data_IF_418320600312
#
_entry.id   IF_418320600312
#
_cell.length_a   1.000
_cell.length_b   1.000
_cell.length_c   1.000
_cell.angle_alpha   90.00
_cell.angle_beta   90.00
_cell.angle_gamma   90.00
#
_symmetry.space_group_name_H-M   'P 1'
#
loop_
_entity.id
_entity.type
_entity.pdbx_description
1 polymer ?
#
# COMPACT_ATOMS: atom_id res chain seq x y z
N UNK A 1 14.85 -3.68 -6.62
CA UNK A 1 14.75 -2.26 -6.46
C UNK A 1 14.06 -1.67 -5.68
N UNK A 2 15.12 -0.71 -4.29
CA UNK A 2 14.32 -0.26 -3.18
C UNK A 2 13.38 1.10 -3.11
N UNK A 3 14.00 1.82 -4.40
CA UNK A 3 13.61 2.92 -4.40
C UNK A 3 12.24 3.41 -5.02
N UNK A 4 11.16 3.64 -4.47
CA UNK A 4 9.94 4.05 -4.70
C UNK A 4 9.71 4.45 -6.17
N UNK A 5 10.02 5.83 -6.25
CA UNK A 5 9.97 6.16 -7.39
C UNK A 5 10.40 5.92 -8.93
N UNK A 6 11.57 5.14 -8.39
CA UNK A 6 12.17 3.98 -9.81
C UNK A 6 11.23 3.29 -10.25
N UNK A 7 10.47 2.22 -9.00
CA UNK A 7 9.56 1.38 -9.35
C UNK A 7 8.59 2.02 -10.32
N UNK A 8 7.51 3.20 -9.72
CA UNK A 8 6.55 3.98 -9.97
C UNK A 8 6.91 4.36 -11.73
N UNK A 9 8.37 5.21 -11.76
CA UNK A 9 8.55 5.44 -13.06
C UNK A 9 8.89 4.21 -14.15
N UNK A 10 8.93 3.14 -13.76
CA UNK A 10 9.08 1.97 -14.50
C UNK A 10 7.65 1.38 -15.05
N UNK A 11 7.18 1.55 -13.82
CA UNK A 11 5.91 0.73 -14.16
C UNK A 11 4.64 1.49 -14.77
N UNK A 12 4.84 2.60 -14.56
CA UNK A 12 3.90 3.63 -15.23
C UNK A 12 3.93 4.46 -16.37
N UNK A 13 5.83 4.15 -17.08
CA UNK A 13 5.97 4.79 -17.82
C UNK A 13 6.33 6.30 -17.82
N UNK A 14 6.57 6.88 -16.02
CA UNK A 14 6.32 8.23 -16.00
C UNK A 14 5.07 9.00 -15.95
N UNK A 15 4.17 8.00 -15.45
CA UNK A 15 2.95 8.23 -15.36
C UNK A 15 1.50 8.13 -16.40
N UNK A 16 2.58 7.92 -17.93
CA UNK A 16 1.71 7.36 -19.07
C UNK A 16 0.41 6.60 -18.93
N UNK A 17 0.65 5.78 -18.20
CA UNK A 17 0.11 4.69 -18.35
C UNK A 17 -1.25 4.67 -16.73
N UNK A 18 -0.86 5.79 -16.49
CA UNK A 18 -2.07 6.17 -15.30
C UNK A 18 -3.55 5.90 -16.02
N UNK A 19 -4.58 5.03 -15.60
CA UNK A 19 -5.43 4.98 -15.66
C UNK A 19 -6.85 5.86 -15.30
N UNK A 20 -6.27 5.95 -13.18
CA UNK A 20 -7.12 6.77 -13.04
C UNK A 20 -6.85 8.17 -12.55
N UNK A 21 -7.96 9.14 -12.35
CA UNK A 21 -7.50 10.82 -12.26
C UNK A 21 -7.40 10.75 -10.89
N UNK A 22 -5.98 12.21 -10.75
CA UNK A 22 -5.99 12.36 -9.46
C UNK A 22 -6.98 13.28 -8.68
N UNK A 23 -7.46 12.83 -7.90
CA UNK A 23 -8.15 13.60 -6.96
C UNK A 23 -8.06 14.20 -5.30
N UNK A 24 -7.51 15.67 -5.09
CA UNK A 24 -6.74 15.70 -4.48
C UNK A 24 -8.01 15.29 -2.57
N UNK A 25 -8.93 15.81 -3.49
CA UNK A 25 -10.04 15.32 -1.82
C UNK A 25 -9.56 13.73 -1.14
N UNK A 26 -9.66 12.84 -2.67
CA UNK A 26 -9.03 11.29 -2.17
C UNK A 26 -7.79 11.52 -1.15
N UNK A 27 -6.72 12.03 -2.20
CA UNK A 27 -5.49 12.54 -1.85
C UNK A 27 -5.30 12.56 -0.25
N UNK A 28 -6.07 13.39 0.43
CA UNK A 28 -5.88 14.32 1.91
C UNK A 28 -6.60 13.10 2.73
N UNK A 29 -7.93 12.49 2.07
CA UNK A 29 -8.49 11.59 2.69
C UNK A 29 -7.80 10.20 2.96
N UNK A 30 -6.71 10.04 2.41
CA UNK A 30 -5.70 8.61 2.23
C UNK A 30 -4.83 9.04 3.40
N UNK A 31 -4.02 9.96 2.99
CA UNK A 31 -2.85 11.00 3.93
C UNK A 31 -3.58 10.32 5.70
N UNK A 32 -4.83 11.26 5.71
CA UNK A 32 -5.63 11.13 7.11
C UNK A 32 -5.40 9.88 7.41
N UNK A 33 -5.85 8.54 6.66
CA UNK A 33 -6.30 7.59 6.97
C UNK A 33 -4.52 6.98 8.05
N UNK A 34 -3.78 6.98 6.51
CA UNK A 34 -2.61 6.54 7.03
C UNK A 34 -2.07 7.28 8.36
N UNK A 35 -2.64 8.36 8.58
CA UNK A 35 -1.62 9.06 9.99
C UNK A 35 -2.41 8.45 10.76
N UNK A 36 -3.81 8.59 10.90
CA UNK A 36 -4.73 8.12 11.90
C UNK A 36 -4.54 6.01 12.07
N UNK A 37 -4.33 5.28 11.16
CA UNK A 37 -3.82 4.20 11.27
C UNK A 37 -3.28 3.28 10.64
N UNK A 38 -1.71 4.42 10.60
CA UNK A 38 -0.79 3.58 10.71
C UNK A 38 -0.06 2.05 11.31
N UNK A 39 -0.60 2.33 12.53
CA UNK A 39 -0.34 1.45 13.66
C UNK A 39 -1.42 -0.35 13.31
N UNK A 40 -2.30 -0.13 12.84
CA UNK A 40 -3.43 -1.27 12.79
C UNK A 40 -3.96 -1.49 11.23
N UNK A 41 -3.17 -0.93 10.49
CA UNK A 41 -3.34 -1.30 8.90
C UNK A 41 -3.08 -3.14 8.92
N UNK A 42 -4.08 -3.72 8.41
CA UNK A 42 -4.22 -4.87 7.62
C UNK A 42 -3.56 -5.04 5.95
N UNK A 43 -2.60 -5.56 6.19
CA UNK A 43 -2.25 -5.70 4.50
C UNK A 43 -2.51 -7.12 4.42
N UNK A 44 -3.17 -7.37 3.19
CA UNK A 44 -3.87 -8.11 2.41
C UNK A 44 -2.47 -8.36 0.99
N UNK A 45 -3.10 -9.37 -0.19
CA UNK A 45 -2.45 -9.76 -1.15
C UNK A 45 -2.65 -8.79 -2.19
N UNK A 46 -3.52 -8.06 -2.20
CA UNK A 46 -3.82 -6.60 -3.30
C UNK A 46 -4.76 -6.20 -2.71
N UNK A 47 -5.21 -5.69 -1.43
CA UNK A 47 -5.59 -4.06 -0.52
C UNK A 47 -4.79 -4.72 0.69
N UNK A 48 -4.96 -2.99 1.12
CA UNK A 48 -4.57 -3.01 2.47
C UNK A 48 -6.35 -1.80 3.44
N UNK A 49 -5.98 -2.71 4.66
CA UNK A 49 -7.56 -1.87 5.41
C UNK A 49 -6.70 -1.20 6.01
N UNK A 50 -6.95 0.39 6.09
CA UNK A 50 -7.19 1.52 6.86
C UNK A 50 -8.27 1.66 7.99
N UNK A 51 -8.36 1.45 8.92
CA UNK A 51 -9.80 1.48 9.71
C UNK A 51 -10.63 0.99 8.88
N UNK A 52 -11.71 1.76 8.56
CA UNK A 52 -12.99 1.28 7.51
C UNK A 52 -13.07 1.21 6.41
N UNK A 53 -11.95 2.07 5.37
CA UNK A 53 -11.60 2.10 4.09
C UNK A 53 -10.51 0.90 3.27
N UNK A 54 -10.56 0.57 2.74
CA UNK A 54 -9.74 -0.47 1.72
C UNK A 54 -9.60 -0.05 0.46
N UNK A 55 -7.97 -0.28 0.67
CA UNK A 55 -7.18 0.38 -0.59
C UNK A 55 -6.41 -0.79 -1.51
N UNK A 56 -6.19 -0.27 -2.88
CA UNK A 56 -6.03 -1.68 -3.56
C UNK A 56 -4.81 -0.82 -3.86
N UNK A 57 -3.44 -1.91 -3.26
CA UNK A 57 -1.69 -2.12 -3.28
C UNK A 57 -1.05 -3.41 -3.93
N UNK A 58 -2.03 -3.83 -5.42
CA UNK A 58 -1.23 -4.77 -6.18
C UNK A 58 -1.13 -4.12 -7.47
N UNK A 59 -0.50 -4.69 -8.15
CA UNK A 59 -0.68 -4.14 -9.87
C UNK A 59 0.27 -2.67 -9.96
N UNK A 60 1.67 -2.86 -9.85
CA UNK A 60 2.47 -2.03 -10.66
C UNK A 60 1.91 -0.73 -10.79
N UNK A 61 1.76 0.24 -9.72
CA UNK A 61 1.65 1.45 -9.97
C UNK A 61 0.23 1.97 -10.49
N UNK A 62 -0.71 1.04 -11.31
CA UNK A 62 -1.75 1.38 -12.44
C UNK A 62 -2.60 2.33 -11.51
N UNK A 63 -3.31 1.67 -10.39
CA UNK A 63 -4.47 1.32 -9.28
C UNK A 63 -3.84 1.65 -8.14
N UNK A 64 -2.56 2.22 -7.77
CA UNK A 64 -2.27 2.29 -6.66
C UNK A 64 -2.52 2.77 -5.45
N UNK A 65 -2.93 2.81 -4.32
CA UNK A 65 -3.74 3.75 -3.45
C UNK A 65 -5.02 4.42 -3.72
N UNK A 66 -5.76 3.55 -4.74
CA UNK A 66 -7.22 4.12 -4.84
C UNK A 66 -8.32 3.17 -3.86
N UNK A 67 -9.45 3.73 -3.77
CA UNK A 67 -10.30 2.77 -3.02
C UNK A 67 -10.67 1.97 -3.61
N UNK A 68 -10.96 0.88 -2.83
CA UNK A 68 -11.90 -0.09 -3.36
C UNK A 68 -12.90 -0.27 -3.02
N UNK A 69 -13.74 -0.61 -4.30
CA UNK A 69 -15.56 -1.03 -4.10
C UNK A 69 -15.91 0.33 -4.02
N UNK A 70 -15.18 1.43 -4.35
CA UNK A 70 -15.59 2.89 -4.62
C UNK A 70 -16.38 3.42 -5.94
N UNK A 71 -17.53 3.80 -6.10
CA UNK A 71 -18.46 4.71 -7.42
C UNK A 71 -17.31 5.29 -8.77
N UNK A 72 -16.10 5.72 -7.85
CA UNK A 72 -14.94 6.34 -8.68
C UNK A 72 -14.10 6.08 -8.26
N UNK A 73 -13.06 5.50 -8.87
CA UNK A 73 -11.70 5.30 -9.15
C UNK A 73 -10.81 6.85 -9.31
N UNK A 74 -10.25 6.88 -8.03
CA UNK A 74 -9.55 8.08 -8.18
C UNK A 74 -8.19 7.72 -7.45
N UNK A 75 -6.89 8.36 -8.15
CA UNK A 75 -5.55 8.09 -7.17
C UNK A 75 -5.26 9.01 -6.34
N UNK A 76 -4.47 9.10 -5.76
CA UNK A 76 -3.86 9.76 -4.99
C UNK A 76 -2.18 10.67 -5.49
N UNK A 77 -1.81 11.83 -5.00
CA UNK A 77 -0.77 12.02 -5.48
C UNK A 77 0.59 10.86 -5.60
N UNK A 78 1.52 10.92 -6.03
CA UNK A 78 2.72 9.93 -5.97
C UNK A 78 4.02 9.92 -4.22
N UNK A 79 3.82 11.26 -3.97
CA UNK A 79 4.30 11.19 -2.37
C UNK A 79 3.10 10.59 -1.46
N UNK A 80 1.83 10.18 -1.88
CA UNK A 80 1.12 9.54 -0.83
C UNK A 80 0.80 8.43 -1.33
N UNK A 81 1.45 7.95 -2.47
CA UNK A 81 1.35 6.70 -2.85
C UNK A 81 2.50 5.95 -1.93
N UNK A 82 3.95 6.74 -2.33
CA UNK A 82 5.30 6.79 -1.39
C UNK A 82 4.84 6.18 0.01
N UNK A 83 4.14 7.03 0.75
CA UNK A 83 3.84 7.29 2.27
C UNK A 83 3.37 5.59 2.34
N UNK A 84 1.95 5.30 1.45
CA UNK A 84 1.36 4.00 1.53
C UNK A 84 2.45 2.71 1.57
N UNK A 85 3.39 2.90 0.24
CA UNK A 85 3.86 1.98 0.10
C UNK A 85 5.28 1.34 0.85
N UNK A 86 5.50 2.74 1.76
CA UNK A 86 6.90 2.65 2.95
C UNK A 86 5.94 1.82 4.49
N UNK A 87 5.03 2.34 4.52
CA UNK A 87 3.88 1.43 5.39
C UNK A 87 3.87 0.08 5.17
N UNK A 88 3.18 -0.14 3.66
CA UNK A 88 3.23 -1.37 3.48
C UNK A 88 4.33 -2.13 3.92
N UNK A 89 5.26 -2.34 3.32
CA UNK A 89 6.92 -2.71 3.56
C UNK A 89 6.74 -3.08 4.56
N UNK A 90 6.87 -1.88 5.69
CA UNK A 90 7.36 -1.97 6.82
C UNK A 90 6.63 -3.17 7.49
N UNK A 91 5.14 -3.21 7.73
CA UNK A 91 4.15 -4.05 7.98
C UNK A 91 4.44 -5.30 7.74
N UNK A 92 4.45 -5.61 5.74
CA UNK A 92 5.14 -6.92 5.76
C UNK A 92 6.57 -7.54 6.02
N UNK A 93 7.64 -6.59 6.40
CA UNK A 93 8.49 -7.07 6.77
C UNK A 93 8.66 -7.76 8.43
N UNK A 94 7.69 -7.25 9.14
CA UNK A 94 7.02 -7.30 10.35
C UNK A 94 6.13 -8.74 10.46
N UNK A 95 5.09 -8.76 9.83
CA UNK A 95 4.70 -9.89 9.65
C UNK A 95 5.82 -11.61 9.28
N UNK A 96 6.08 -11.05 8.25
CA UNK A 96 7.90 -11.87 7.65
C UNK A 96 8.13 -12.95 8.75
N UNK A 97 8.84 -11.10 9.67
CA UNK A 97 9.59 -11.84 10.90
C UNK A 97 9.18 -12.23 12.31
N UNK A 98 7.62 -12.34 12.02
CA UNK A 98 6.94 -12.92 12.73
C UNK A 98 6.83 -14.48 12.58
N UNK A 99 6.67 -14.98 11.45
CA UNK A 99 6.42 -16.09 10.85
C UNK A 99 7.70 -16.55 10.69
N UNK A 100 9.03 -16.04 10.75
CA UNK A 100 10.26 -16.75 10.87
C UNK A 100 10.67 -17.47 11.98
N UNK A 101 10.20 -16.44 13.48
CA UNK A 101 10.34 -16.59 15.01
C UNK A 101 9.71 -17.89 15.01
N UNK A 102 8.12 -17.81 14.51
CA UNK A 102 7.26 -19.22 14.87
C UNK A 102 7.73 -20.37 14.85
N UNK A 103 8.70 -20.12 13.07
CA UNK A 103 8.88 -21.43 12.45
C UNK A 103 10.20 -21.64 13.19
N UNK A 104 11.03 -20.76 14.12
CA UNK A 104 11.88 -21.12 14.41
C UNK A 104 11.30 -22.06 16.09
N UNK A 105 10.36 -21.76 16.55
CA UNK A 105 9.93 -21.89 17.91
C UNK A 105 9.72 -23.50 17.95
N UNK A 106 8.84 -23.79 16.24
CA UNK A 106 8.35 -25.11 15.88
C UNK A 106 9.37 -25.97 15.98
N UNK A 107 10.04 -25.76 15.21
CA UNK A 107 11.67 -26.25 14.91
C UNK A 107 12.79 -27.06 16.04
N UNK A 108 12.80 -26.16 17.36
CA UNK A 108 13.13 -26.27 18.65
C UNK A 108 12.39 -26.87 19.46
N UNK A 109 10.87 -27.03 19.13
CA UNK A 109 10.15 -27.95 19.76
C UNK A 109 10.19 -29.64 19.47
N UNK A 110 11.05 -29.97 18.33
CA UNK A 110 11.20 -31.37 18.52
C UNK A 110 12.22 -31.93 18.45
#
# INVERSE_FOLDING_TARGET
MKNFYWRWAVSTFCGLTYNNKYSPEWDAALNRLIDKHWESIEVGRHTARLGSAEVWISNAFYAYGTQYGGVYEFRPSVKTMRRLDSLIWHTQEKIEQEKHQEHAKQMEAF
#
